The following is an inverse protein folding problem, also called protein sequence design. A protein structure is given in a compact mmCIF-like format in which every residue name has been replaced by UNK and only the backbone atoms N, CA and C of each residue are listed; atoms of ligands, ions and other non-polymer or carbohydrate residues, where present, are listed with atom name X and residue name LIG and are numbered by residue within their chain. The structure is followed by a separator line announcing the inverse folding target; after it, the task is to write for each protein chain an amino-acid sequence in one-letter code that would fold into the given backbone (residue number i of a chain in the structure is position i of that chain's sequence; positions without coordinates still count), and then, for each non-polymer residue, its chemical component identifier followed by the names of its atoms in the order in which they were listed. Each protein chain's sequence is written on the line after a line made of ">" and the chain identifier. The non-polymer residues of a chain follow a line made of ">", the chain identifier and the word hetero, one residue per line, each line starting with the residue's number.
data_IF_322288769160
#
_entry.id   IF_322288769160
#
_cell.length_a   1.000
_cell.length_b   1.000
_cell.length_c   1.000
_cell.angle_alpha   90.00
_cell.angle_beta   90.00
_cell.angle_gamma   90.00
#
_symmetry.space_group_name_H-M   'P 1'
#
loop_
_entity.id
_entity.type
_entity.pdbx_description
1 polymer ?
#
# COMPACT_ATOMS: atom_id res chain seq x y z
N UNK A 1 8.14 2.41 31.30
CA UNK A 1 8.45 2.59 30.40
C UNK A 1 7.92 3.43 29.68
N UNK A 2 8.95 4.70 29.41
CA UNK A 2 8.70 5.78 28.34
C UNK A 2 8.67 5.04 26.94
N UNK A 3 7.58 5.02 26.15
CA UNK A 3 7.07 5.01 24.84
C UNK A 3 7.82 5.77 24.09
N UNK A 4 8.73 5.92 23.72
CA UNK A 4 9.95 6.32 23.15
C UNK A 4 8.80 6.95 21.76
N UNK A 5 7.82 7.74 21.25
CA UNK A 5 7.11 8.42 20.95
C UNK A 5 7.87 8.53 19.25
N UNK A 6 7.34 7.80 18.49
CA UNK A 6 7.97 7.32 17.01
C UNK A 6 7.29 8.59 16.28
N UNK A 7 9.07 9.17 16.09
CA UNK A 7 8.95 10.27 15.20
C UNK A 7 8.36 10.63 14.12
N UNK A 8 7.77 9.27 13.48
CA UNK A 8 7.72 9.16 11.73
C UNK A 8 7.21 9.58 11.03
N UNK A 9 6.28 11.03 11.19
CA UNK A 9 5.13 11.33 10.83
C UNK A 9 5.05 13.09 10.61
N UNK A 10 6.85 13.60 10.70
CA UNK A 10 6.74 15.07 10.02
C UNK A 10 7.10 14.92 8.48
N UNK A 11 5.97 14.94 7.77
CA UNK A 11 6.31 15.76 6.54
C UNK A 11 6.62 17.26 7.03
N UNK A 12 7.64 17.46 6.72
CA UNK A 12 8.18 18.93 6.80
C UNK A 12 7.34 20.00 6.36
N UNK A 13 6.83 20.82 7.32
CA UNK A 13 6.57 22.26 7.24
C UNK A 13 6.76 23.08 8.33
N UNK A 14 7.49 24.16 8.89
CA UNK A 14 7.91 25.14 9.47
C UNK A 14 6.99 25.43 10.91
N UNK A 15 7.36 25.36 11.66
CA UNK A 15 6.45 26.08 13.11
C UNK A 15 6.42 27.25 13.92
N UNK A 16 5.51 27.26 14.92
CA UNK A 16 5.62 28.63 15.19
C UNK A 16 4.74 28.13 16.67
N UNK A 17 5.46 28.33 18.05
CA UNK A 17 5.10 28.10 19.22
C UNK A 17 3.72 29.16 20.50
N UNK A 18 3.13 27.99 20.96
CA UNK A 18 2.18 28.91 22.16
C UNK A 18 2.06 27.94 23.00
N UNK A 19 1.78 28.78 24.32
CA UNK A 19 1.86 28.09 25.49
C UNK A 19 0.41 28.45 26.18
N UNK A 20 0.76 26.46 27.33
CA UNK A 20 -0.40 27.11 28.45
C UNK A 20 -1.80 26.81 27.94
N UNK A 21 -2.47 25.89 29.17
CA UNK A 21 -2.49 25.50 30.53
C UNK A 21 -2.90 24.47 30.84
N UNK A 22 -2.83 23.70 32.06
CA UNK A 22 -3.52 22.84 32.71
C UNK A 22 -4.60 22.92 33.51
N UNK A 23 -5.53 21.92 33.67
CA UNK A 23 -6.13 21.34 34.89
C UNK A 23 -7.10 19.92 34.70
N UNK A 24 -6.90 19.21 36.24
CA UNK A 24 -7.14 18.07 36.22
C UNK A 24 -8.60 17.96 36.73
N UNK A 25 -9.28 17.30 37.03
CA UNK A 25 -9.25 15.44 37.22
C UNK A 25 -10.64 14.79 37.95
N UNK A 26 -10.61 13.57 37.20
CA UNK A 26 -11.34 12.27 38.18
C UNK A 26 -12.59 12.21 38.28
N UNK A 27 -12.62 10.81 37.72
CA UNK A 27 -14.73 9.97 38.14
C UNK A 27 -14.41 8.67 37.81
N UNK A 28 -13.81 7.97 38.36
CA UNK A 28 -13.96 6.21 38.06
C UNK A 28 -15.23 5.71 38.16
N UNK A 29 -15.65 4.85 37.85
CA UNK A 29 -16.67 3.69 37.79
C UNK A 29 -16.56 2.19 37.17
N UNK A 30 -16.05 1.25 37.80
CA UNK A 30 -16.06 -0.27 37.72
C UNK A 30 -16.98 -0.89 36.87
N UNK A 31 -17.12 -1.34 35.43
CA UNK A 31 -16.74 -2.95 35.59
C UNK A 31 -18.06 -3.76 35.93
N UNK A 32 -17.99 -4.78 34.92
CA UNK A 32 -19.10 -6.09 34.58
C UNK A 32 -18.57 -7.08 33.79
N UNK A 33 -18.32 -7.89 33.98
CA UNK A 33 -18.14 -9.41 33.07
C UNK A 33 -19.06 -10.07 32.91
N UNK A 34 -19.07 -10.67 30.88
CA UNK A 34 -19.89 -11.54 30.73
C UNK A 34 -19.60 -12.71 29.66
N UNK A 35 -19.93 -13.75 29.54
CA UNK A 35 -18.82 -14.98 29.20
C UNK A 35 -19.41 -15.30 28.04
N UNK A 36 -18.64 -15.82 26.76
CA UNK A 36 -18.80 -16.39 25.72
C UNK A 36 -19.45 -17.70 25.34
N UNK A 37 -20.18 -18.39 24.46
CA UNK A 37 -20.34 -19.58 23.83
C UNK A 37 -19.78 -19.65 22.31
N UNK A 38 -19.63 -21.08 21.67
CA UNK A 38 -18.04 -21.22 21.17
C UNK A 38 -18.81 -20.69 19.22
N UNK A 39 -17.58 -20.49 18.49
CA UNK A 39 -17.35 -20.30 17.13
C UNK A 39 -17.71 -21.33 16.13
N UNK A 40 -18.52 -20.85 15.52
CA UNK A 40 -18.80 -21.99 14.10
C UNK A 40 -17.54 -21.00 12.55
N UNK A 41 -17.16 -22.77 11.93
CA UNK A 41 -15.78 -22.23 11.23
C UNK A 41 -16.33 -21.47 10.10
N UNK A 42 -15.25 -20.73 9.34
CA UNK A 42 -15.41 -19.49 8.64
C UNK A 42 -15.90 -19.91 7.02
N UNK A 43 -16.07 -18.94 6.55
CA UNK A 43 -16.23 -18.61 4.60
C UNK A 43 -14.99 -17.68 4.32
N UNK A 44 -14.14 -18.19 3.44
CA UNK A 44 -12.87 -17.64 3.25
C UNK A 44 -13.51 -16.08 2.25
N UNK A 45 -13.37 -15.02 2.95
CA UNK A 45 -13.44 -13.68 2.32
C UNK A 45 -12.94 -13.41 1.06
N UNK A 46 -12.51 -13.19 0.01
CA UNK A 46 -11.93 -12.44 -1.09
C UNK A 46 -11.80 -11.42 -1.68
N UNK A 47 -10.38 -10.40 -0.90
CA UNK A 47 -10.57 -8.96 -1.00
C UNK A 47 -10.80 -8.12 -2.65
N UNK A 48 -11.67 -7.58 -2.28
CA UNK A 48 -11.71 -5.92 -3.71
C UNK A 48 -10.54 -5.42 -4.08
N UNK A 49 -9.97 -5.58 -4.97
CA UNK A 49 -8.87 -5.12 -5.66
C UNK A 49 -9.59 -3.30 -6.24
N UNK A 50 -8.58 -2.46 -6.55
CA UNK A 50 -8.52 -1.13 -6.40
C UNK A 50 -9.55 -0.47 -8.10
N UNK A 51 -9.57 -1.76 -8.66
CA UNK A 51 -10.19 -1.75 -10.28
C UNK A 51 -11.02 -3.50 -10.11
N UNK A 52 -11.69 -3.82 -9.00
CA UNK A 52 -12.74 -4.09 -8.93
C UNK A 52 -13.65 -3.93 -10.02
N UNK A 53 -14.55 -5.19 -10.81
CA UNK A 53 -15.71 -4.71 -12.06
C UNK A 53 -16.49 -6.43 -11.82
N UNK A 54 -17.68 -5.94 -11.73
CA UNK A 54 -19.03 -6.89 -11.93
C UNK A 54 -19.04 -7.04 -13.26
N UNK A 55 -19.00 -7.96 -13.72
CA UNK A 55 -19.27 -8.32 -15.32
C UNK A 55 -20.60 -9.08 -15.46
N UNK A 56 -21.09 -8.65 -16.03
CA UNK A 56 -22.50 -9.11 -16.82
C UNK A 56 -22.68 -9.40 -18.40
N UNK A 57 -22.38 -10.91 -18.82
CA UNK A 57 -22.49 -11.42 -19.95
C UNK A 57 -24.27 -11.74 -20.12
N UNK A 58 -24.50 -11.37 -21.74
CA UNK A 58 -25.57 -11.87 -22.51
C UNK A 58 -25.64 -12.87 -23.16
N UNK A 59 -26.43 -13.15 -23.76
CA UNK A 59 -25.83 -14.39 -24.61
C UNK A 59 -25.92 -13.82 -26.35
N UNK A 60 -24.73 -14.33 -26.41
CA UNK A 60 -24.94 -14.04 -28.02
C UNK A 60 -25.84 -14.65 -29.13
N UNK A 61 -26.29 -13.70 -29.76
CA UNK A 61 -27.43 -13.98 -30.45
C UNK A 61 -27.16 -14.35 -32.04
N UNK A 62 -26.79 -15.44 -32.20
CA UNK A 62 -26.35 -16.38 -33.46
C UNK A 62 -26.89 -15.23 -34.48
N UNK A 63 -28.39 -15.50 -34.85
CA UNK A 63 -29.17 -14.21 -36.17
C UNK A 63 -28.52 -13.11 -36.24
N UNK A 64 -28.35 -12.28 -35.23
CA UNK A 64 -28.37 -11.06 -35.31
C UNK A 64 -26.48 -10.59 -35.49
N UNK A 65 -25.73 -11.97 -34.80
CA UNK A 65 -24.06 -11.48 -35.42
C UNK A 65 -23.88 -10.99 -34.06
N UNK A 66 -24.52 -10.32 -32.74
CA UNK A 66 -23.90 -9.78 -31.85
C UNK A 66 -24.00 -10.28 -30.39
N UNK A 67 -23.36 -10.10 -29.15
CA UNK A 67 -23.49 -10.32 -28.21
C UNK A 67 -22.48 -8.89 -27.00
N UNK A 68 -23.59 -8.51 -25.89
CA UNK A 68 -23.12 -7.93 -24.96
C UNK A 68 -22.93 -8.31 -23.72
N UNK A 69 -21.58 -7.64 -23.73
CA UNK A 69 -21.37 -7.42 -22.10
C UNK A 69 -20.84 -6.28 -21.28
N UNK A 70 -21.43 -5.80 -19.84
CA UNK A 70 -21.68 -4.76 -19.56
C UNK A 70 -20.78 -5.56 -18.47
N UNK A 71 -19.62 -4.63 -18.00
CA UNK A 71 -18.77 -4.16 -16.76
C UNK A 71 -18.99 -3.04 -16.14
N UNK A 72 -19.67 -3.19 -14.98
CA UNK A 72 -19.21 -1.97 -14.03
C UNK A 72 -18.12 -2.09 -13.04
N UNK A 73 -17.75 -0.49 -13.40
CA UNK A 73 -16.70 -0.24 -12.01
C UNK A 73 -17.08 -0.30 -10.70
N UNK A 74 -16.68 -1.27 -10.48
CA UNK A 74 -17.26 -1.57 -8.46
C UNK A 74 -15.77 -1.06 -7.88
N UNK A 75 -15.33 -0.55 -8.51
CA UNK A 75 -13.36 -0.26 -8.08
C UNK A 75 -13.26 1.49 -7.77
N UNK A 76 -12.34 1.46 -6.83
CA UNK A 76 -12.19 2.84 -6.23
C UNK A 76 -11.44 4.16 -6.92
N UNK A 77 -11.01 3.54 -8.28
CA UNK A 77 -10.71 4.78 -9.33
C UNK A 77 -11.38 4.51 -10.69
N UNK A 78 -11.27 5.14 -11.38
CA UNK A 78 -12.00 5.68 -12.43
C UNK A 78 -11.19 4.20 -13.72
N UNK A 79 -11.84 3.49 -14.29
CA UNK A 79 -11.31 2.82 -15.35
C UNK A 79 -10.99 3.28 -16.66
N UNK A 80 -9.59 3.60 -16.79
CA UNK A 80 -8.95 4.23 -17.84
C UNK A 80 -8.51 3.19 -18.95
N UNK A 81 -8.74 3.39 -20.76
CA UNK A 81 -8.66 2.68 -21.40
C UNK A 81 -8.43 0.97 -21.35
N UNK A 82 -9.58 0.54 -21.06
CA UNK A 82 -9.81 -0.73 -20.71
C UNK A 82 -9.22 -1.70 -21.87
N UNK A 83 -8.93 -2.80 -21.72
CA UNK A 83 -8.55 -4.06 -22.47
C UNK A 83 -9.81 -5.59 -21.90
N UNK A 84 -10.23 -5.81 -22.90
CA UNK A 84 -11.68 -6.65 -22.41
C UNK A 84 -11.40 -8.01 -23.13
N UNK A 85 -11.03 -9.28 -22.36
CA UNK A 85 -10.53 -10.44 -23.52
C UNK A 85 -11.85 -11.18 -22.84
N UNK A 86 -12.13 -12.39 -23.99
CA UNK A 86 -13.49 -13.26 -23.67
C UNK A 86 -13.28 -14.58 -24.56
N UNK A 87 -13.27 -15.86 -24.02
CA UNK A 87 -13.63 -16.93 -24.72
C UNK A 87 -14.83 -16.86 -25.90
N UNK A 88 -14.81 -17.83 -27.02
CA UNK A 88 -15.39 -17.82 -28.05
C UNK A 88 -16.00 -19.84 -28.11
N UNK A 89 -16.59 -19.92 -28.78
CA UNK A 89 -16.56 -21.63 -29.04
C UNK A 89 -15.14 -22.31 -29.71
N UNK A 90 -15.12 -23.51 -29.79
CA UNK A 90 -13.84 -23.75 -30.55
C UNK A 90 -13.85 -23.56 -32.08
N UNK A 91 -13.11 -22.58 -33.00
CA UNK A 91 -13.10 -22.85 -34.33
C UNK A 91 -14.52 -21.68 -34.56
N UNK A 92 -14.82 -20.49 -33.63
CA UNK A 92 -15.11 -19.45 -33.91
C UNK A 92 -14.10 -18.40 -34.01
N UNK A 93 -14.42 -17.31 -34.31
CA UNK A 93 -13.36 -16.43 -35.00
C UNK A 93 -14.01 -14.61 -34.64
N UNK A 94 -13.49 -14.07 -33.82
CA UNK A 94 -14.22 -12.27 -33.39
C UNK A 94 -13.98 -11.77 -34.73
N UNK A 95 -14.43 -11.20 -35.15
CA UNK A 95 -14.83 -10.61 -36.27
C UNK A 95 -15.03 -9.27 -36.70
N UNK A 96 -15.44 -7.91 -35.61
CA UNK A 96 -15.89 -6.73 -35.24
C UNK A 96 -14.66 -5.95 -34.59
N UNK A 97 -14.00 -5.31 -35.21
CA UNK A 97 -13.27 -3.97 -34.61
C UNK A 97 -14.34 -2.78 -34.39
N UNK A 98 -14.44 -2.85 -33.36
CA UNK A 98 -15.88 -1.59 -32.98
C UNK A 98 -15.04 -0.23 -32.90
N UNK A 99 -15.85 0.70 -33.37
CA UNK A 99 -15.15 1.68 -33.62
C UNK A 99 -14.40 2.54 -31.89
N UNK A 100 -12.51 2.51 -32.52
CA UNK A 100 -11.66 3.08 -30.86
C UNK A 100 -11.66 1.12 -30.54
N UNK A 101 -11.63 0.77 -31.03
CA UNK A 101 -11.48 -1.29 -30.32
C UNK A 101 -10.65 -1.75 -31.19
N UNK A 102 -9.46 -2.65 -31.26
CA UNK A 102 -8.85 -3.53 -31.92
C UNK A 102 -8.83 -4.64 -31.39
N UNK A 103 -8.77 -5.93 -31.97
CA UNK A 103 -8.77 -7.20 -31.60
C UNK A 103 -7.76 -7.85 -32.05
N UNK A 104 -7.57 -9.36 -31.33
CA UNK A 104 -6.24 -9.80 -31.62
C UNK A 104 -6.56 -11.56 -30.75
N UNK A 105 -6.78 -12.76 -31.63
CA UNK A 105 -7.73 -13.88 -31.20
C UNK A 105 -6.08 -14.61 -30.96
N UNK A 106 -5.99 -16.02 -30.09
CA UNK A 106 -5.60 -16.99 -29.83
C UNK A 106 -6.02 -17.81 -29.08
N UNK A 107 -6.46 -18.61 -30.02
CA UNK A 107 -6.94 -19.91 -30.18
C UNK A 107 -8.73 -19.62 -30.21
N UNK A 108 -9.21 -20.26 -28.68
CA UNK A 108 -10.43 -19.36 -28.48
C UNK A 108 -10.24 -18.13 -27.61
N UNK A 109 -9.71 -17.31 -27.27
CA UNK A 109 -9.50 -15.98 -27.03
C UNK A 109 -9.36 -14.83 -27.43
N UNK A 110 -10.49 -14.02 -27.62
CA UNK A 110 -10.38 -12.57 -28.38
C UNK A 110 -10.11 -11.73 -27.27
N UNK A 111 -9.03 -10.95 -27.38
CA UNK A 111 -8.76 -9.54 -26.74
C UNK A 111 -9.03 -8.16 -27.79
N UNK A 112 -9.76 -7.66 -27.01
CA UNK A 112 -9.88 -6.08 -27.70
C UNK A 112 -9.25 -5.64 -26.80
N UNK A 113 -8.48 -4.53 -27.34
CA UNK A 113 -7.57 -3.25 -27.15
C UNK A 113 -8.20 -1.97 -27.28
N UNK A 114 -7.98 -0.98 -26.34
CA UNK A 114 -8.86 0.44 -26.66
C UNK A 114 -7.97 1.25 -27.59
N UNK A 115 -8.03 1.56 -28.66
CA UNK A 115 -7.36 2.54 -29.19
C UNK A 115 -7.43 3.89 -29.57
N UNK A 116 -8.59 4.18 -28.36
CA UNK A 116 -9.00 6.13 -28.45
C UNK A 116 -9.48 6.02 -26.75
N UNK A 117 -9.19 7.07 -26.39
CA UNK A 117 -9.59 7.42 -24.91
C UNK A 117 -10.76 6.75 -24.56
N UNK A 118 -10.90 6.30 -23.31
CA UNK A 118 -11.93 6.27 -22.67
C UNK A 118 -12.00 6.05 -21.26
N UNK A 119 -12.82 6.98 -20.39
CA UNK A 119 -13.09 6.63 -18.97
C UNK A 119 -14.39 5.80 -18.53
N UNK A 120 -14.28 5.06 -17.58
CA UNK A 120 -15.50 4.33 -16.98
C UNK A 120 -15.54 4.95 -15.53
N UNK A 121 -16.72 6.20 -14.94
CA UNK A 121 -15.85 6.42 -14.11
C UNK A 121 -16.52 5.57 -12.51
N UNK A 122 -16.46 5.67 -11.67
CA UNK A 122 -16.69 4.70 -10.07
C UNK A 122 -18.19 4.45 -9.92
N UNK A 123 -18.43 3.36 -9.90
CA UNK A 123 -20.14 2.84 -10.08
C UNK A 123 -20.72 3.12 -11.64
N UNK A 124 -20.41 3.53 -12.86
CA UNK A 124 -20.37 3.44 -14.03
C UNK A 124 -20.52 1.99 -14.44
N UNK A 125 -21.38 2.01 -15.03
CA UNK A 125 -21.24 0.86 -16.52
C UNK A 125 -20.88 0.95 -17.70
N UNK A 126 -20.17 0.25 -18.22
CA UNK A 126 -20.35 0.63 -19.96
C UNK A 126 -20.24 -0.63 -20.12
N UNK A 127 -21.37 -0.40 -21.64
CA UNK A 127 -21.49 -1.67 -22.61
C UNK A 127 -20.58 -2.19 -23.59
N UNK A 128 -19.77 -2.92 -23.58
CA UNK A 128 -19.22 -3.25 -24.81
C UNK A 128 -20.25 -4.46 -25.45
N UNK A 129 -19.92 -4.47 -27.31
CA UNK A 129 -20.68 -5.27 -27.72
C UNK A 129 -19.44 -6.09 -28.38
N UNK A 130 -19.69 -7.57 -28.97
CA UNK A 130 -18.60 -8.28 -29.72
C UNK A 130 -19.46 -9.30 -30.53
N UNK A 131 -18.68 -8.93 -31.54
CA UNK A 131 -19.17 -9.92 -33.12
C UNK A 131 -18.51 -10.94 -33.26
N UNK A 132 -18.57 -11.88 -34.01
CA UNK A 132 -18.02 -13.40 -34.33
C UNK A 132 -18.77 -13.84 -35.73
N UNK A 133 -17.63 -14.70 -36.24
CA UNK A 133 -18.41 -15.23 -37.39
C UNK A 133 -19.04 -16.76 -37.61
N UNK A 134 -19.87 -16.96 -36.46
CA UNK A 134 -20.65 -17.67 -35.95
C UNK A 134 -22.18 -17.58 -36.34
N UNK A 135 -22.93 -18.33 -36.79
CA UNK A 135 -24.60 -17.99 -36.69
C UNK A 135 -25.06 -18.91 -35.67
N UNK A 136 -24.28 -19.22 -34.43
CA UNK A 136 -24.89 -20.17 -33.72
C UNK A 136 -25.02 -19.31 -32.28
N UNK A 137 -26.14 -19.16 -31.16
CA UNK A 137 -26.05 -18.70 -30.22
C UNK A 137 -25.55 -19.24 -29.09
N UNK A 138 -24.23 -18.59 -28.29
CA UNK A 138 -23.44 -18.72 -26.90
C UNK A 138 -23.66 -17.64 -25.94
N UNK A 139 -22.98 -18.26 -24.89
CA UNK A 139 -22.63 -17.38 -23.96
C UNK A 139 -21.19 -17.10 -23.55
N UNK A 140 -20.70 -15.90 -23.93
CA UNK A 140 -18.79 -16.35 -23.63
C UNK A 140 -18.58 -15.96 -22.39
N UNK A 141 -17.39 -16.85 -22.47
CA UNK A 141 -16.74 -17.36 -21.09
C UNK A 141 -15.33 -16.75 -20.52
N UNK A 142 -15.37 -16.82 -19.70
CA UNK A 142 -13.62 -16.08 -19.03
C UNK A 142 -13.44 -14.71 -19.52
N UNK A 143 -14.67 -14.24 -19.28
CA UNK A 143 -14.55 -12.92 -19.39
C UNK A 143 -13.42 -11.81 -18.43
N UNK A 144 -12.68 -11.48 -18.90
CA UNK A 144 -11.67 -10.19 -17.85
C UNK A 144 -11.85 -8.64 -18.60
N UNK A 145 -11.55 -7.42 -17.73
CA UNK A 145 -11.43 -6.45 -17.92
C UNK A 145 -9.97 -6.29 -17.08
N UNK A 146 -9.27 -5.50 -18.28
CA UNK A 146 -8.20 -4.96 -17.32
C UNK A 146 -7.95 -3.72 -17.47
N UNK A 147 -7.08 -2.58 -17.17
CA UNK A 147 -6.63 -1.46 -17.44
C UNK A 147 -5.53 -1.26 -17.05
N UNK A 148 -4.77 0.15 -17.94
CA UNK A 148 -3.75 0.69 -17.27
C UNK A 148 -3.32 1.05 -16.12
N UNK A 149 -4.60 2.09 -16.20
CA UNK A 149 -4.92 2.84 -14.76
C UNK A 149 -5.09 1.58 -13.64
N UNK A 150 -5.17 0.25 -13.40
CA UNK A 150 -5.55 -0.78 -12.91
C UNK A 150 -5.01 -1.92 -11.95
N UNK A 151 -3.17 -1.65 -12.73
CA UNK A 151 -3.04 -2.77 -12.47
C UNK A 151 -2.94 -3.90 -13.10
N UNK A 152 -2.08 -3.80 -14.94
CA UNK A 152 -2.81 -5.06 -15.34
C UNK A 152 -1.46 -6.14 -14.44
N UNK A 153 -2.24 -7.24 -14.15
CA UNK A 153 -1.23 -8.03 -13.66
C UNK A 153 -1.18 -9.13 -15.08
N UNK A 154 0.38 -8.33 -15.51
CA UNK A 154 1.20 -8.93 -16.38
C UNK A 154 1.60 -10.42 -15.88
N UNK A 155 1.95 -11.62 -15.93
CA UNK A 155 2.38 -13.21 -16.33
C UNK A 155 3.77 -12.51 -15.62
N UNK A 156 3.91 -12.32 -14.46
CA UNK A 156 5.59 -11.64 -13.98
C UNK A 156 5.02 -10.83 -12.81
N UNK A 157 4.86 -10.55 -11.92
CA UNK A 157 4.13 -9.68 -10.64
C UNK A 157 5.49 -8.85 -10.53
N UNK A 158 5.03 -7.28 -11.04
CA UNK A 158 5.70 -6.44 -10.29
C UNK A 158 6.39 -5.94 -8.87
N UNK A 159 5.30 -6.49 -8.03
CA UNK A 159 5.56 -6.26 -6.54
C UNK A 159 6.06 -7.74 -6.25
N UNK A 160 5.99 -7.75 -4.57
CA UNK A 160 6.41 -8.61 -4.22
C UNK A 160 5.70 -9.94 -4.29
N UNK A 161 6.15 -11.12 -3.64
CA UNK A 161 5.13 -12.00 -2.86
C UNK A 161 4.56 -11.31 -1.68
N UNK A 162 3.47 -11.73 -1.24
CA UNK A 162 2.86 -11.87 -0.40
C UNK A 162 3.67 -12.06 1.31
N UNK A 163 4.32 -13.26 0.85
CA UNK A 163 5.92 -13.17 2.02
C UNK A 163 6.75 -12.74 1.94
N UNK A 164 6.88 -12.31 1.17
CA UNK A 164 8.09 -11.08 0.99
C UNK A 164 7.59 -9.61 1.22
N UNK A 165 6.25 -9.41 1.01
CA UNK A 165 5.65 -8.17 1.53
C UNK A 165 5.45 -7.83 2.51
N UNK A 166 4.79 -9.57 4.04
CA UNK A 166 5.31 -9.43 5.26
C UNK A 166 7.04 -9.02 5.59
N UNK A 167 7.46 -9.71 4.60
CA UNK A 167 9.29 -9.02 5.25
C UNK A 167 9.24 -7.86 5.11
N UNK A 168 9.07 -7.65 4.59
CA UNK A 168 9.32 -6.03 3.71
C UNK A 168 8.81 -5.30 5.24
N UNK A 169 7.36 -5.46 5.39
CA UNK A 169 6.12 -4.61 5.93
C UNK A 169 6.68 -4.66 7.58
N UNK A 170 7.39 -5.82 8.23
CA UNK A 170 8.04 -6.65 9.72
C UNK A 170 9.41 -5.76 9.66
N UNK A 171 10.13 -5.76 8.80
CA UNK A 171 11.01 -4.80 8.87
C UNK A 171 11.00 -3.58 8.91
N UNK A 172 10.34 -2.78 8.38
CA UNK A 172 9.78 -1.27 8.07
C UNK A 172 9.46 -1.05 9.58
N UNK A 173 8.52 -2.04 10.39
CA UNK A 173 8.02 -2.07 11.16
C UNK A 173 8.65 -1.69 12.52
N UNK A 174 10.05 -2.38 12.52
CA UNK A 174 11.15 -2.78 13.79
C UNK A 174 11.33 -0.83 13.65
N UNK A 175 11.59 -0.68 12.44
CA UNK A 175 12.59 1.05 12.30
C UNK A 175 11.08 2.11 12.90
N UNK A 176 9.92 1.64 12.52
CA UNK A 176 8.90 2.82 12.75
C UNK A 176 8.36 2.33 14.31
N UNK A 177 8.28 1.26 14.77
CA UNK A 177 7.51 0.67 16.15
C UNK A 177 8.34 -0.10 17.10
N UNK A 178 9.50 -0.46 16.72
CA UNK A 178 10.23 -1.34 17.66
C UNK A 178 9.91 -2.80 17.28
N UNK A 179 8.77 -3.09 16.92
CA UNK A 179 8.35 -4.47 16.89
C UNK A 179 7.71 -4.68 15.57
N UNK A 180 7.72 -6.32 15.09
CA UNK A 180 7.67 -6.44 13.72
C UNK A 180 6.33 -6.77 13.13
N UNK A 181 5.41 -5.95 14.16
CA UNK A 181 4.04 -6.37 14.45
C UNK A 181 3.40 -4.87 13.87
N UNK A 182 2.55 -4.64 12.69
CA UNK A 182 1.78 -3.53 12.06
C UNK A 182 0.40 -3.50 13.20
N UNK A 183 0.41 -2.36 13.85
CA UNK A 183 -0.49 -1.82 14.37
C UNK A 183 -1.49 -1.70 13.94
N UNK A 184 -2.83 -1.48 13.92
CA UNK A 184 -4.18 -1.85 13.27
C UNK A 184 -5.03 -0.71 13.87
N UNK A 185 -5.25 -0.70 15.35
CA UNK A 185 -5.78 -0.31 16.26
C UNK A 185 -4.90 0.90 16.76
N UNK A 186 -3.94 1.21 16.75
CA UNK A 186 -3.33 2.64 16.89
C UNK A 186 -3.76 3.89 16.67
N UNK A 187 -4.21 4.67 17.72
CA UNK A 187 -4.47 5.94 17.15
C UNK A 187 -4.39 6.66 18.06
N UNK A 188 -3.84 8.06 18.13
CA UNK A 188 -3.14 8.73 19.03
C UNK A 188 -2.98 10.43 18.40
N UNK A 189 -3.43 11.67 19.00
CA UNK A 189 -3.26 12.81 18.49
C UNK A 189 -1.42 13.02 19.24
N UNK A 190 -0.87 12.89 18.32
CA UNK A 190 0.73 13.37 18.57
C UNK A 190 1.27 14.65 18.62
N UNK A 191 0.07 15.69 18.47
CA UNK A 191 0.22 17.41 18.29
C UNK A 191 1.38 17.40 17.32
N UNK A 192 1.18 16.56 16.21
CA UNK A 192 2.45 16.61 14.85
C UNK A 192 1.93 17.73 13.98
N UNK A 193 0.23 18.44 13.95
CA UNK A 193 -0.46 19.26 13.37
C UNK A 193 -1.29 18.63 12.14
N UNK A 194 -0.73 17.20 12.32
CA UNK A 194 -2.49 16.01 11.03
C UNK A 194 -3.21 15.76 11.76
N UNK A 195 -3.16 16.53 13.20
CA UNK A 195 -4.80 15.53 13.54
C UNK A 195 -4.58 14.40 14.01
N UNK A 196 -5.39 13.64 14.45
CA UNK A 196 -4.84 11.89 14.95
C UNK A 196 -4.33 11.48 13.43
N UNK A 197 -3.44 10.37 14.44
CA UNK A 197 -1.96 9.37 13.44
C UNK A 197 -2.92 8.37 13.47
N UNK A 198 -3.20 7.15 12.99
CA UNK A 198 -3.91 6.21 13.43
C UNK A 198 -3.52 4.90 12.29
N UNK A 199 -3.44 3.09 13.26
CA UNK A 199 -3.19 2.86 11.88
C UNK A 199 -1.76 2.09 11.38
N UNK A 200 -1.65 0.76 11.14
CA UNK A 200 -0.33 0.02 10.53
C UNK A 200 0.61 1.07 9.39
N UNK A 201 0.14 2.33 9.38
CA UNK A 201 1.06 3.07 8.33
C UNK A 201 0.26 4.58 8.66
N UNK A 202 0.24 4.94 10.30
CA UNK A 202 0.06 6.46 10.73
C UNK A 202 -0.68 7.35 10.01
N UNK A 203 -1.88 7.08 9.24
CA UNK A 203 -2.81 7.55 8.51
C UNK A 203 -3.17 9.04 9.39
N UNK A 204 -3.70 10.16 8.74
CA UNK A 204 -4.15 11.34 9.47
C UNK A 204 -5.08 11.63 8.59
N UNK A 205 -5.88 11.81 9.90
CA UNK A 205 -7.20 12.90 9.46
C UNK A 205 -7.03 13.90 9.08
N UNK A 206 -6.10 15.24 9.51
CA UNK A 206 -5.48 15.84 8.76
C UNK A 206 -5.33 16.09 7.31
N UNK A 207 -4.83 14.55 6.95
CA UNK A 207 -4.63 14.86 5.45
C UNK A 207 -5.11 13.97 4.35
N UNK A 208 -6.32 13.52 5.22
CA UNK A 208 -7.34 12.60 3.78
C UNK A 208 -7.41 10.97 4.09
N UNK A 209 -5.87 10.93 4.64
CA UNK A 209 -5.77 9.26 4.57
C UNK A 209 -6.29 8.30 5.42
N UNK A 210 -6.16 8.62 6.64
CA UNK A 210 -7.41 8.03 7.55
C UNK A 210 -8.91 8.09 7.19
N UNK A 211 -9.47 9.05 6.29
CA UNK A 211 -10.81 9.75 5.52
C UNK A 211 -10.88 8.32 4.65
N UNK A 212 -9.42 7.93 3.70
CA UNK A 212 -9.71 7.29 2.83
C UNK A 212 -10.18 5.80 3.25
N UNK A 213 -9.72 5.31 4.90
CA UNK A 213 -9.54 4.48 5.52
C UNK A 213 -11.26 4.21 6.24
N UNK A 214 -11.48 5.09 6.76
CA UNK A 214 -12.72 5.47 7.11
C UNK A 214 -14.19 4.89 5.81
N UNK A 215 -13.47 5.54 4.89
CA UNK A 215 -14.73 5.58 3.65
C UNK A 215 -14.43 4.33 3.40
N UNK A 216 -13.38 3.42 2.95
CA UNK A 216 -13.68 1.70 3.17
C UNK A 216 -14.20 1.09 3.60
N UNK A 217 -14.01 1.21 5.02
CA UNK A 217 -14.50 0.62 6.31
C UNK A 217 -16.35 0.86 6.24
N UNK A 218 -16.92 2.27 6.08
CA UNK A 218 -18.11 2.26 6.15
C UNK A 218 -18.85 1.63 4.94
N UNK A 219 -18.06 1.22 3.99
CA UNK A 219 -18.80 0.52 2.47
C UNK A 219 -18.61 -0.87 2.57
N UNK A 220 -17.85 -1.70 3.88
CA UNK A 220 -18.26 -3.12 4.05
C UNK A 220 -18.66 -3.32 5.57
N UNK A 221 -18.89 -2.20 6.12
CA UNK A 221 -19.64 -2.07 7.61
C UNK A 221 -20.36 -1.33 8.22
N UNK A 222 -21.45 -1.20 8.41
CA UNK A 222 -22.54 -0.43 9.20
C UNK A 222 -22.09 -0.41 10.69
N UNK A 223 -22.84 0.58 11.31
CA UNK A 223 -23.05 0.83 12.86
C UNK A 223 -23.34 -0.19 13.43
N UNK A 224 -24.54 -1.12 12.90
CA UNK A 224 -25.27 -2.29 13.37
C UNK A 224 -24.24 -3.02 13.19
N UNK A 225 -23.07 -3.50 12.43
CA UNK A 225 -22.79 -4.59 12.09
C UNK A 225 -21.19 -4.30 12.84
N UNK A 226 -20.90 -3.37 13.43
CA UNK A 226 -19.62 -2.83 14.21
C UNK A 226 -18.73 -2.05 13.39
N UNK A 227 -19.42 -1.54 12.95
CA UNK A 227 -18.49 0.07 12.32
C UNK A 227 -18.73 1.10 13.28
N UNK A 228 -17.55 1.29 14.38
CA UNK A 228 -18.09 2.84 15.70
C UNK A 228 -17.36 3.78 14.42
N UNK A 229 -16.96 3.79 13.52
CA UNK A 229 -16.66 5.18 12.53
C UNK A 229 -17.47 5.71 12.07
N UNK A 230 -18.79 5.09 11.37
CA UNK A 230 -19.72 5.71 11.00
C UNK A 230 -20.06 6.91 11.51
N UNK A 231 -20.40 7.43 12.52
CA UNK A 231 -20.87 8.56 13.47
C UNK A 231 -19.65 9.46 13.25
N UNK A 232 -18.45 9.39 12.88
CA UNK A 232 -17.71 10.44 12.38
C UNK A 232 -17.80 10.98 10.94
N UNK A 233 -18.96 10.46 9.96
CA UNK A 233 -18.34 10.98 8.75
C UNK A 233 -18.76 12.18 8.21
N UNK A 234 -19.65 13.01 8.76
CA UNK A 234 -19.84 14.20 8.34
C UNK A 234 -19.19 15.10 8.79
N UNK A 235 -18.18 14.96 9.83
CA UNK A 235 -17.09 15.69 10.77
C UNK A 235 -16.07 15.10 9.53
N UNK A 236 -15.34 14.40 9.29
CA UNK A 236 -14.51 13.49 8.67
C UNK A 236 -14.60 14.55 6.88
N UNK A 237 -15.49 14.10 6.63
CA UNK A 237 -15.82 15.25 5.14
C UNK A 237 -15.93 16.64 5.05
N UNK A 238 -16.03 17.23 6.56
CA UNK A 238 -15.96 18.32 6.65
C UNK A 238 -14.44 18.84 6.76
N UNK A 239 -13.52 18.28 7.13
CA UNK A 239 -11.81 17.57 7.16
C UNK A 239 -11.34 17.90 6.21
N UNK A 240 -11.86 16.75 5.28
CA UNK A 240 -11.62 16.06 4.03
C UNK A 240 -11.59 17.83 2.81
N UNK A 241 -13.12 17.80 3.00
CA UNK A 241 -13.04 19.36 1.80
C UNK A 241 -12.50 20.69 2.44
N UNK A 242 -11.92 21.07 3.91
CA UNK A 242 -10.54 21.81 3.95
C UNK A 242 -9.54 21.46 4.05
N UNK A 243 -9.18 20.55 3.74
CA UNK A 243 -8.21 19.63 3.49
C UNK A 243 -7.91 19.60 1.77
N UNK A 244 -8.85 19.65 0.99
CA UNK A 244 -8.90 19.65 -0.41
C UNK A 244 -8.79 21.14 -1.06
N UNK A 245 -9.41 21.94 -0.32
CA UNK A 245 -9.85 23.09 -0.82
C UNK A 245 -8.07 24.57 -0.41
N UNK A 246 -7.49 23.64 0.42
CA UNK A 246 -6.15 24.41 1.10
C UNK A 246 -5.09 24.01 0.87
N UNK A 247 -5.02 22.75 0.57
CA UNK A 247 -3.61 21.99 0.12
C UNK A 247 -2.95 21.65 1.40
N UNK A 248 -3.63 22.60 2.84
CA UNK A 248 -3.33 22.26 3.74
C UNK A 248 -3.28 20.96 4.78
N UNK A 249 -2.48 20.54 6.01
CA UNK A 249 -2.87 19.83 6.55
C UNK A 249 -3.81 20.12 7.93
N UNK A 250 -4.57 19.46 8.39
CA UNK A 250 -5.72 19.86 9.38
C UNK A 250 -5.63 19.57 10.58
N UNK A 251 -4.93 20.05 11.46
CA UNK A 251 -4.44 20.46 12.57
C UNK A 251 -5.57 19.89 13.88
N UNK A 252 -6.64 20.71 13.55
CA UNK A 252 -7.77 20.05 14.77
C UNK A 252 -8.42 18.84 14.78
N UNK A 253 -8.31 18.54 15.79
CA UNK A 253 -9.47 17.49 16.21
C UNK A 253 -10.55 17.28 16.81
N UNK A 254 -11.15 18.81 17.40
CA UNK A 254 -11.89 19.52 17.91
C UNK A 254 -13.32 18.55 17.34
N UNK A 255 -13.76 18.80 16.20
CA UNK A 255 -14.66 18.52 15.20
C UNK A 255 -15.01 17.06 15.65
N UNK A 256 -14.19 16.23 15.43
CA UNK A 256 -14.05 14.79 15.58
C UNK A 256 -14.39 14.58 17.31
N UNK A 257 -13.54 15.19 18.37
CA UNK A 257 -13.69 15.11 19.97
C UNK A 257 -15.21 15.27 20.41
N UNK A 258 -15.90 16.37 19.63
CA UNK A 258 -17.37 16.54 19.24
C UNK A 258 -18.53 15.80 18.95
N UNK A 259 -17.95 14.45 18.14
CA UNK A 259 -18.77 13.47 18.18
C UNK A 259 -18.94 12.48 18.73
N UNK A 260 -17.69 12.14 19.60
CA UNK A 260 -17.39 11.02 20.69
C UNK A 260 -15.59 10.88 20.92
N UNK A 261 -15.23 9.81 21.42
CA UNK A 261 -13.67 9.59 21.37
C UNK A 261 -13.27 8.72 20.31
N UNK A 262 -12.70 9.90 19.72
CA UNK A 262 -11.75 8.88 18.17
C UNK A 262 -10.85 7.89 18.34
N UNK A 263 -10.39 8.14 19.21
CA UNK A 263 -9.01 6.79 19.20
C UNK A 263 -9.52 6.01 19.62
N UNK A 264 -10.05 6.08 20.97
CA UNK A 264 -10.83 4.92 21.37
C UNK A 264 -12.04 3.86 20.57
N UNK A 265 -12.74 4.77 19.81
CA UNK A 265 -13.54 4.34 18.39
C UNK A 265 -12.88 3.28 17.20
N UNK A 266 -11.40 4.16 17.01
CA UNK A 266 -10.63 3.46 16.06
C UNK A 266 -10.45 2.20 16.88
N UNK A 267 -9.77 2.27 18.18
CA UNK A 267 -9.20 0.65 18.12
C UNK A 267 -10.78 -0.47 18.29
N UNK A 268 -11.73 0.28 19.03
CA UNK A 268 -12.61 -0.77 19.31
C UNK A 268 -13.40 -1.31 18.09
N UNK A 269 -12.90 -0.40 16.86
CA UNK A 269 -13.47 -1.22 15.14
C UNK A 269 -12.10 -2.47 15.04
N UNK A 270 -11.08 -2.55 15.89
CA UNK A 270 -10.54 -3.91 15.49
C UNK A 270 -10.67 -5.08 16.74
N UNK A 271 -12.06 -5.18 17.30
CA UNK A 271 -12.49 -5.93 18.70
C UNK A 271 -12.40 -7.80 17.82
N UNK A 272 -13.27 -8.15 17.41
CA UNK A 272 -13.53 -9.15 17.11
C UNK A 272 -12.77 -9.89 15.55
N UNK A 273 -12.90 -11.15 14.78
CA UNK A 273 -12.15 -11.66 14.41
C UNK A 273 -12.93 -10.77 12.62
N UNK A 274 -14.20 -10.73 12.36
CA UNK A 274 -14.54 -9.96 11.35
C UNK A 274 -14.53 -8.19 11.42
N UNK A 275 -14.64 -7.92 12.53
CA UNK A 275 -14.42 -6.45 12.24
C UNK A 275 -12.47 -6.30 11.94
N UNK A 276 -11.88 -7.02 12.46
CA UNK A 276 -10.15 -7.01 12.36
C UNK A 276 -10.00 -7.64 10.89
N UNK A 277 -10.71 -8.57 10.00
CA UNK A 277 -10.48 -8.92 9.25
C UNK A 277 -10.94 -7.48 7.72
N UNK A 278 -12.11 -7.34 8.00
CA UNK A 278 -12.34 -5.58 6.75
C UNK A 278 -11.15 -4.20 7.47
N UNK A 279 -11.34 -4.44 8.65
CA UNK A 279 -10.23 -3.07 9.10
C UNK A 279 -9.00 -3.40 8.67
N UNK A 280 -8.16 -4.59 8.24
CA UNK A 280 -6.75 -4.89 8.28
C UNK A 280 -6.95 -4.34 6.58
N UNK A 281 -7.69 -5.27 5.92
CA UNK A 281 -8.26 -4.97 4.60
C UNK A 281 -8.15 -3.83 4.06
N UNK A 282 -8.87 -2.87 4.73
CA UNK A 282 -9.11 -1.40 4.35
C UNK A 282 -8.06 -0.34 4.32
N UNK A 283 -6.83 -0.85 5.23
CA UNK A 283 -5.67 -0.07 6.38
C UNK A 283 -4.72 -0.53 5.17
N UNK A 284 -4.76 -2.05 4.63
CA UNK A 284 -3.72 -2.86 3.62
C UNK A 284 -3.66 -1.90 2.17
N UNK A 285 -5.23 -1.99 1.64
CA UNK A 285 -5.21 -0.87 0.68
C UNK A 285 -5.18 0.03 0.24
N UNK A 286 -5.47 0.93 1.57
CA UNK A 286 -5.03 2.44 1.70
C UNK A 286 -3.49 2.28 1.85
N UNK A 287 -3.03 1.58 2.14
CA UNK A 287 -1.34 1.76 2.35
C UNK A 287 -0.81 1.22 1.56
N UNK A 288 -1.51 0.65 0.34
CA UNK A 288 -1.08 0.01 -0.79
C UNK A 288 -1.22 1.09 -2.21
N UNK A 289 -2.36 1.49 -1.65
CA UNK A 289 -2.81 2.88 -2.69
C UNK A 289 -1.57 3.95 -2.96
N UNK A 290 -1.33 4.15 -1.79
CA UNK A 290 -0.46 5.29 -1.56
C UNK A 290 0.82 5.12 -1.27
N UNK A 291 1.12 3.85 -0.82
CA UNK A 291 3.07 3.92 -0.65
C UNK A 291 3.76 2.68 -1.33
N UNK A 292 2.78 1.17 -1.43
CA UNK A 292 3.47 0.14 -1.86
C UNK A 292 3.03 -0.17 -3.41
N UNK A 293 2.12 0.20 -4.04
CA UNK A 293 2.03 0.60 -5.58
C UNK A 293 2.82 1.51 -6.36
N UNK A 294 2.81 2.34 -5.59
CA UNK A 294 3.67 3.61 -6.54
C UNK A 294 5.42 3.51 -6.65
N UNK A 295 5.61 3.01 -5.62
CA UNK A 295 6.63 2.60 -5.56
C UNK A 295 7.84 0.95 -6.46
N UNK A 296 6.70 0.29 -5.92
CA UNK A 296 6.48 -1.10 -7.10
C UNK A 296 6.62 -0.61 -8.32
N UNK A 297 5.40 0.27 -8.47
CA UNK A 297 5.58 0.75 -10.16
C UNK A 297 6.66 1.29 -10.53
N UNK A 298 7.83 2.43 -9.57
CA UNK A 298 9.25 2.99 -9.77
C UNK A 298 9.87 1.63 -10.04
N UNK A 299 9.54 0.53 -9.23
CA UNK A 299 10.33 -0.24 -9.04
C UNK A 299 10.87 -1.09 -10.25
N UNK A 300 9.48 -1.36 -11.38
CA UNK A 300 9.40 -2.00 -12.33
C UNK A 300 10.08 -1.11 -13.84
N UNK A 301 10.01 0.56 -13.51
CA UNK A 301 10.24 1.40 -14.24
C UNK A 301 11.68 1.35 -14.60
N UNK A 302 12.35 0.86 -13.28
CA UNK A 302 13.87 1.32 -13.54
C UNK A 302 14.46 0.02 -13.95
N UNK A 303 13.68 -1.42 -14.09
CA UNK A 303 14.70 -2.40 -14.20
C UNK A 303 14.81 -3.37 -12.87
N UNK A 304 14.16 -3.07 -11.59
CA UNK A 304 14.48 -3.94 -10.61
C UNK A 304 13.49 -4.65 -10.35
N UNK A 305 14.32 -6.04 -10.16
CA UNK A 305 13.60 -7.21 -9.87
C UNK A 305 14.01 -8.04 -8.45
N UNK A 306 14.44 -7.57 -7.81
CA UNK A 306 15.15 -7.91 -6.52
C UNK A 306 14.09 -8.11 -5.73
N UNK A 307 13.86 -8.89 -4.65
CA UNK A 307 13.06 -8.66 -3.57
C UNK A 307 13.66 -7.54 -1.81
N UNK A 308 14.91 -7.75 -2.06
CA UNK A 308 15.72 -7.11 -1.12
C UNK A 308 15.73 -5.50 -1.65
N UNK A 309 15.80 -4.99 -3.07
CA UNK A 309 15.58 -3.57 -3.50
C UNK A 309 14.31 -3.30 -3.22
N UNK A 310 13.18 -4.29 -4.00
CA UNK A 310 11.91 -3.57 -3.60
C UNK A 310 11.52 -3.26 -2.11
N UNK A 311 12.07 -3.95 -1.06
CA UNK A 311 11.70 -4.12 0.33
C UNK A 311 12.39 -2.44 0.83
N UNK A 312 13.71 -2.24 0.27
CA UNK A 312 14.42 -1.23 0.36
C UNK A 312 13.71 0.09 -0.10
N UNK A 313 12.94 -0.07 -0.87
CA UNK A 313 12.27 1.04 -1.74
C UNK A 313 11.14 1.42 -0.71
N UNK A 314 10.46 0.52 -0.69
CA UNK A 314 8.99 0.41 -0.17
C UNK A 314 9.39 1.09 1.57
N UNK A 315 10.34 0.56 2.17
CA UNK A 315 10.54 1.04 3.47
C UNK A 315 11.38 2.56 3.36
N UNK A 316 12.16 3.31 2.06
CA UNK A 316 12.63 4.83 1.86
C UNK A 316 10.86 5.45 1.19
N UNK A 317 10.40 4.81 1.33
CA UNK A 317 8.75 5.40 0.47
C UNK A 317 7.74 5.73 1.81
N UNK A 318 7.31 4.65 3.04
CA UNK A 318 6.75 5.08 4.55
C UNK A 318 8.15 6.20 4.72
N UNK A 319 9.29 5.75 4.99
CA UNK A 319 9.95 7.00 5.96
C UNK A 319 10.31 8.48 5.40
N UNK A 320 10.07 8.32 3.78
CA UNK A 320 10.53 9.41 2.81
C UNK A 320 9.34 10.58 2.19
N UNK A 321 8.04 9.20 2.36
CA UNK A 321 7.25 9.70 0.72
C UNK A 321 7.70 9.00 -0.32
N UNK A 322 6.51 9.26 -1.18
CA UNK A 322 6.93 9.05 -2.65
C UNK A 322 7.74 9.81 -2.84
N UNK A 323 7.91 11.29 -3.24
CA UNK A 323 8.38 12.03 -3.72
C UNK A 323 10.41 11.56 -3.29
N UNK A 324 10.33 11.40 -2.06
CA UNK A 324 11.88 11.71 -1.55
C UNK A 324 12.26 10.24 -1.94
N UNK A 325 11.87 9.29 -2.22
CA UNK A 325 12.15 7.54 -2.55
C UNK A 325 12.51 8.32 -4.09
N UNK A 326 11.29 9.04 -5.13
CA UNK A 326 12.01 9.24 -5.86
C UNK A 326 13.21 9.79 -6.20
N UNK A 327 13.21 11.10 -5.47
CA UNK A 327 14.45 11.67 -4.97
C UNK A 327 15.65 10.88 -5.23
N UNK A 328 15.76 9.56 -4.01
CA UNK A 328 16.81 9.05 -3.48
C UNK A 328 17.35 7.95 -4.94
N UNK A 329 16.10 7.87 -5.66
CA UNK A 329 16.13 7.13 -7.14
C UNK A 329 17.35 7.79 -8.17
N UNK A 330 16.63 8.72 -8.10
CA UNK A 330 17.59 9.84 -9.03
C UNK A 330 18.99 10.23 -8.51
N UNK A 331 19.36 10.08 -7.34
CA UNK A 331 20.36 10.44 -6.87
C UNK A 331 20.85 9.11 -7.43
N UNK A 332 20.56 8.09 -7.16
CA UNK A 332 21.58 6.52 -7.20
C UNK A 332 21.55 6.68 -8.87
N UNK A 333 20.79 6.94 -9.60
CA UNK A 333 20.77 7.02 -11.29
C UNK A 333 21.90 7.75 -11.50
N UNK A 334 22.57 9.07 -11.05
CA UNK A 334 23.25 10.03 -11.56
C UNK A 334 24.35 9.74 -10.84
N UNK A 335 24.61 9.18 -9.93
CA UNK A 335 26.07 8.56 -9.09
C UNK A 335 26.59 7.26 -10.01
N UNK A 336 25.90 6.81 -10.60
CA UNK A 336 25.91 5.31 -11.46
C UNK A 336 25.93 5.96 -12.74
N UNK A 337 25.86 7.67 -13.15
CA UNK A 337 26.23 8.13 -14.64
C UNK A 337 25.53 7.94 -15.43
N UNK A 338 24.13 7.57 -14.96
CA UNK A 338 22.70 7.92 -15.75
C UNK A 338 21.90 9.52 -15.70
N UNK A 339 22.98 10.03 -15.67
CA UNK A 339 22.45 11.64 -15.23
C UNK A 339 21.07 11.99 -15.96
N UNK A 340 20.86 11.32 -17.47
CA UNK A 340 19.92 11.72 -18.13
C UNK A 340 18.82 10.65 -17.49
N UNK A 341 18.93 9.68 -16.69
CA UNK A 341 17.51 9.07 -16.26
C UNK A 341 17.15 7.98 -17.07
N UNK A 342 17.66 7.55 -17.90
CA UNK A 342 17.37 6.31 -18.51
C UNK A 342 16.83 5.02 -18.12
N UNK A 343 15.88 5.19 -18.59
CA UNK A 343 15.22 3.87 -18.12
C UNK A 343 15.18 2.56 -19.10
N UNK A 344 15.07 1.39 -18.56
CA UNK A 344 15.57 1.15 -17.36
C UNK A 344 16.78 1.40 -16.90
N UNK A 345 17.21 1.26 -16.04
CA UNK A 345 18.95 1.68 -15.47
C UNK A 345 19.85 0.23 -15.19
N UNK A 346 18.87 -0.39 -15.09
CA UNK A 346 19.68 -1.93 -14.78
C UNK A 346 19.61 -2.20 -16.32
N UNK A 347 21.50 -2.40 -16.79
CA UNK A 347 21.97 -2.86 -18.01
C UNK A 347 22.13 -1.57 -18.63
N UNK A 348 21.63 -0.33 -17.80
CA UNK A 348 22.46 0.59 -18.57
C UNK A 348 23.75 0.89 -18.27
N UNK A 349 24.32 1.10 -19.36
CA UNK A 349 25.91 0.98 -18.87
C UNK A 349 26.97 -0.01 -18.40
N UNK A 350 25.91 -1.48 -18.38
CA UNK A 350 26.29 -2.21 -17.16
C UNK A 350 26.00 -2.06 -16.02
N UNK A 351 25.49 -1.32 -15.46
CA UNK A 351 24.57 -1.34 -14.12
C UNK A 351 24.24 -2.24 -13.68
N UNK A 352 24.43 -2.73 -12.74
CA UNK A 352 23.86 -3.73 -11.98
C UNK A 352 22.63 -3.99 -11.09
N UNK A 353 22.13 -4.75 -10.40
CA UNK A 353 21.05 -4.46 -9.59
C UNK A 353 21.66 -4.19 -7.65
N UNK A 354 22.97 -5.39 -7.79
CA UNK A 354 23.66 -5.06 -6.37
C UNK A 354 24.60 -3.70 -6.68
N UNK A 355 25.00 -3.36 -7.95
CA UNK A 355 25.66 -1.73 -7.57
C UNK A 355 24.50 -0.57 -7.40
N UNK A 356 23.49 -1.00 -8.23
CA UNK A 356 22.50 -0.04 -7.95
C UNK A 356 21.62 0.11 -6.31
N UNK A 357 21.50 -0.94 -6.26
CA UNK A 357 21.12 -1.11 -4.57
C UNK A 357 21.90 -0.32 -3.62
N UNK A 358 23.28 -0.64 -3.56
CA UNK A 358 24.51 -0.14 -3.12
C UNK A 358 24.45 1.47 -3.26
N UNK A 359 24.58 2.00 -4.02
CA UNK A 359 24.46 3.22 -4.24
C UNK A 359 23.55 4.10 -3.94
N UNK A 360 22.00 3.32 -3.88
CA UNK A 360 20.34 3.91 -3.38
C UNK A 360 20.78 4.08 -1.85
N UNK A 361 21.26 3.12 -1.56
CA UNK A 361 21.56 2.97 0.16
C UNK A 361 22.43 4.38 0.64
N UNK A 362 23.48 4.37 0.02
CA UNK A 362 24.60 5.09 0.21
C UNK A 362 23.95 6.69 0.31
N UNK A 363 23.11 6.73 -0.63
CA UNK A 363 22.64 8.01 -0.69
C UNK A 363 21.32 8.10 0.50
N UNK A 364 20.42 7.62 0.86
CA UNK A 364 19.52 7.30 1.52
C UNK A 364 20.27 7.66 3.27
N UNK A 365 21.35 6.85 3.21
CA UNK A 365 22.13 6.81 4.06
C UNK A 365 22.66 8.76 4.50
N UNK A 366 23.36 8.96 3.31
CA UNK A 366 23.95 10.12 3.56
C UNK A 366 22.69 11.30 3.56
N UNK A 367 21.32 10.79 3.57
CA UNK A 367 20.19 11.84 3.59
C UNK A 367 19.74 11.63 4.91
N UNK A 368 19.56 10.55 5.46
CA UNK A 368 19.50 10.57 7.34
C UNK A 368 20.40 11.23 7.89
N UNK A 369 21.73 10.89 7.58
CA UNK A 369 22.69 11.20 8.67
C UNK A 369 23.20 12.73 8.54
N UNK A 370 22.52 13.05 7.67
CA UNK A 370 22.46 15.06 7.50
C UNK A 370 21.37 15.17 8.32
N UNK A 371 20.44 14.48 8.68
CA UNK A 371 19.11 14.91 9.18
C UNK A 371 19.51 15.27 10.47
N UNK A 372 19.57 16.06 11.45
CA UNK A 372 19.34 15.66 13.23
C UNK A 372 18.22 15.08 14.11
N UNK A 373 17.14 15.37 13.03
CA UNK A 373 16.08 14.67 13.47
C UNK A 373 15.86 13.22 13.16
N UNK A 374 16.33 12.58 12.57
CA UNK A 374 16.71 11.35 11.44
C UNK A 374 18.11 10.31 11.64
N UNK A 375 19.10 11.55 12.05
CA UNK A 375 20.18 10.81 12.29
C UNK A 375 20.57 9.85 13.08
N UNK A 376 19.55 9.03 13.92
CA UNK A 376 19.91 7.60 14.55
C UNK A 376 18.92 6.64 13.85
N UNK A 377 18.35 6.81 12.81
CA UNK A 377 17.43 6.16 11.74
C UNK A 377 18.50 5.50 10.87
N UNK A 378 20.02 5.68 10.52
CA UNK A 378 20.60 4.99 9.74
C UNK A 378 21.37 3.84 10.01
N UNK A 379 20.78 2.69 10.89
CA UNK A 379 20.93 1.57 11.18
C UNK A 379 19.81 0.88 9.87
N UNK A 380 18.78 1.56 9.91
CA UNK A 380 17.73 1.00 9.10
C UNK A 380 18.06 0.54 7.85
N UNK A 381 18.97 1.81 6.87
CA UNK A 381 19.40 1.34 5.58
C UNK A 381 20.83 0.22 6.07
N UNK A 382 22.02 0.24 6.74
CA UNK A 382 22.32 -0.50 7.15
C UNK A 382 22.03 -2.22 7.11
N UNK A 383 20.83 -2.56 7.42
CA UNK A 383 20.05 -3.52 7.36
C UNK A 383 19.38 -4.37 6.01
N UNK A 384 19.61 -3.31 5.07
CA UNK A 384 19.37 -3.82 4.09
C UNK A 384 20.98 -4.20 3.51
N UNK A 385 21.71 -3.11 3.21
CA UNK A 385 23.25 -3.56 2.96
C UNK A 385 23.75 -4.46 3.38
N UNK A 386 23.69 -4.71 5.25
CA UNK A 386 23.55 -6.35 5.14
C UNK A 386 23.05 -7.57 4.58
N UNK A 387 22.07 -6.99 4.32
CA UNK A 387 21.22 -8.46 3.40
C UNK A 387 21.62 -8.29 2.61
N UNK A 388 22.26 -7.20 1.71
CA UNK A 388 22.78 -7.19 -0.21
C UNK A 388 24.35 -7.59 0.37
N UNK A 389 25.45 -8.13 1.13
CA UNK A 389 26.41 -8.55 1.03
C UNK A 389 25.94 -9.83 1.66
N UNK A 390 25.28 -10.19 2.25
CA UNK A 390 24.65 -11.86 2.43
C UNK A 390 24.31 -12.43 1.13
N UNK A 391 23.55 -11.54 0.14
CA UNK A 391 23.04 -12.51 -1.11
C UNK A 391 21.81 -12.66 -0.66
N UNK A 392 20.96 -12.36 0.42
CA UNK A 392 19.67 -12.56 0.34
C UNK A 392 18.90 -11.92 0.03
N UNK A 393 18.77 -11.84 -1.87
CA UNK A 393 18.37 -11.10 -2.82
C UNK A 393 16.42 -11.12 -3.19
N UNK A 394 16.25 -12.77 -2.79
CA UNK A 394 14.42 -13.20 -2.84
C UNK A 394 14.12 -12.88 -1.30
N UNK A 395 15.00 -12.65 -0.40
CA UNK A 395 14.00 -12.34 1.18
C UNK A 395 13.59 -14.26 1.59
N UNK A 396 14.72 -15.19 0.83
CA UNK A 396 14.65 -16.36 1.62
C UNK A 396 15.29 -17.32 2.50
N UNK A 397 15.98 -16.68 3.15
CA UNK A 397 16.67 -16.58 4.20
C UNK A 397 16.04 -15.92 5.45
N UNK A 398 16.25 -16.24 6.64
CA UNK A 398 15.48 -15.36 8.17
C UNK A 398 16.78 -14.37 7.87
N UNK A 399 16.24 -12.97 7.96
CA UNK A 399 16.98 -11.79 8.17
C UNK A 399 16.64 -11.29 9.68
N UNK A 400 17.87 -9.97 10.27
CA UNK A 400 17.96 -10.17 11.69
C UNK A 400 18.38 -8.60 11.26
N UNK A 401 17.81 -7.45 12.17
CA UNK A 401 18.18 -6.18 12.57
C UNK A 401 19.52 -5.95 13.37
N UNK A 402 19.93 -7.04 13.26
CA UNK A 402 21.47 -7.26 14.58
C UNK A 402 22.64 -6.64 13.39
N UNK A 403 22.31 -4.99 13.33
CA UNK A 403 23.34 -4.40 12.41
C UNK A 403 23.43 -3.17 12.83
N UNK A 404 24.65 -2.12 12.71
CA UNK A 404 25.19 -1.03 12.76
C UNK A 404 25.46 0.10 11.87
N UNK A 405 25.18 0.86 11.53
CA UNK A 405 25.42 1.75 9.92
C UNK A 405 27.50 1.79 10.10
N UNK A 406 27.66 2.07 11.82
CA UNK A 406 29.01 2.33 11.65
C UNK A 406 30.07 1.15 11.04
N UNK A 407 29.50 -0.31 11.36
CA UNK A 407 29.37 -1.57 10.74
C UNK A 407 29.37 -1.99 9.52
N UNK A 408 29.20 -1.20 8.64
CA UNK A 408 28.84 -1.07 7.19
C UNK A 408 29.95 0.09 6.35
N UNK A 409 29.59 0.69 7.34
CA UNK A 409 30.61 1.83 6.46
C UNK A 409 31.65 2.60 6.92
N UNK A 410 31.73 2.36 8.53
CA UNK A 410 33.26 3.11 9.23
C UNK A 410 33.34 3.91 9.83
N UNK A 411 32.25 4.84 9.75
CA UNK A 411 31.91 6.48 9.99
C UNK A 411 30.86 6.19 11.14
N UNK A 412 31.08 7.09 12.16
CA UNK A 412 30.91 7.08 13.71
C UNK A 412 28.93 7.63 12.91
N UNK A 413 28.05 6.51 13.33
CA UNK A 413 26.68 6.81 13.25
C UNK A 413 26.07 6.63 14.80
N UNK A 414 24.61 7.73 15.06
CA UNK A 414 24.52 7.27 16.44
C UNK A 414 23.58 5.67 16.30
N UNK A 415 23.71 5.06 17.32
CA UNK A 415 23.28 3.50 17.52
C UNK A 415 21.36 3.88 17.35
N UNK A 416 20.63 3.44 16.79
CA UNK A 416 19.36 3.41 16.58
C UNK A 416 18.85 2.97 18.08
N UNK A 417 19.44 2.09 18.86
CA UNK A 417 19.05 1.17 20.02
C UNK A 417 17.54 0.71 19.59
N UNK A 418 17.15 -0.10 18.65
CA UNK A 418 16.04 -0.73 18.32
C UNK A 418 16.38 -2.01 19.07
N UNK A 419 15.26 -2.91 19.59
CA UNK A 419 15.44 -4.22 20.14
C UNK A 419 15.80 -5.55 18.56
N UNK A 420 16.68 -6.33 18.78
CA UNK A 420 17.24 -6.74 17.33
C UNK A 420 15.85 -8.39 17.85
N UNK A 421 15.32 -8.05 16.18
CA UNK A 421 14.41 -9.43 15.88
C UNK A 421 14.81 -9.95 14.85
N UNK A 422 14.12 -11.29 14.48
CA UNK A 422 14.58 -12.61 13.39
C UNK A 422 13.24 -12.56 13.13
N UNK A 423 12.98 -12.45 11.79
CA UNK A 423 12.51 -12.21 10.58
C UNK A 423 12.42 -13.60 9.55
N UNK A 424 11.59 -14.22 9.85
CA UNK A 424 11.67 -15.96 8.87
C UNK A 424 10.52 -15.12 7.36
N UNK A 425 11.05 -16.26 6.36
CA UNK A 425 10.59 -15.69 5.07
C UNK A 425 9.32 -15.68 5.16
N UNK A 426 8.30 -16.60 6.03
CA UNK A 426 7.17 -16.78 6.06
C UNK A 426 6.45 -15.47 6.91
N UNK A 427 6.86 -14.24 7.16
CA UNK A 427 7.13 -13.55 8.24
C UNK A 427 6.75 -13.43 9.72
N UNK A 428 6.45 -14.82 10.15
CA UNK A 428 6.99 -14.75 11.61
C UNK A 428 8.37 -14.38 12.49
N UNK A 429 8.31 -14.04 13.10
CA UNK A 429 9.78 -13.38 13.74
C UNK A 429 9.29 -14.00 15.13
N UNK A 430 10.84 -13.72 15.89
CA UNK A 430 11.09 -13.85 16.97
C UNK A 430 12.13 -13.01 17.56
N UNK A 431 12.32 -12.83 19.04
CA UNK A 431 13.44 -12.15 19.77
C UNK A 431 14.60 -12.83 20.20
N UNK A 432 15.64 -12.96 19.36
CA UNK A 432 17.14 -13.84 19.67
C UNK A 432 17.62 -13.48 21.31
N UNK A 433 17.93 -14.44 22.02
CA UNK A 433 18.19 -14.31 22.78
C UNK A 433 19.88 -13.89 22.88
N UNK A 434 20.41 -13.76 22.07
CA UNK A 434 22.01 -13.11 21.92
C UNK A 434 22.20 -12.99 20.70
N UNK A 435 22.96 -11.82 20.33
CA UNK A 435 23.19 -11.49 18.61
C UNK A 435 24.85 -10.43 19.05
N UNK A 436 25.22 -10.37 17.82
CA UNK A 436 26.30 -9.41 17.73
C UNK A 436 26.12 -8.51 16.46
N UNK A 437 26.46 -7.24 16.86
CA UNK A 437 26.00 -6.39 15.45
C UNK A 437 27.29 -6.71 14.57
N UNK A 438 26.94 -6.83 13.31
CA UNK A 438 28.01 -7.06 12.51
C UNK A 438 27.02 -7.20 11.04
N UNK A 439 27.80 -6.50 9.94
CA UNK A 439 27.31 -6.13 8.88
C UNK A 439 27.70 -7.13 7.26
N UNK A 440 28.67 -8.10 7.87
CA UNK A 440 28.58 -9.17 7.38
C UNK A 440 28.88 -10.50 8.35
#
# INVERSE_FOLDING_TARGET
>A
METRCSRTWVLGQRGCAGVGLLMLALGCGAAEEREFPPEAPGEVVRELGACTHAVTTNTYVGPDYWGTLVFKNTGTVAIANPRVSLDVPSGVTCDDDQPGWAHTQSGRTCTFTRTSSLTVAVNASYTFNYSTDSGTSFTATHVKVQSDSCGGTAPGGTGLTANQKKVAEALTSIWENDTPTLDYAYSENIHDGRGYTNGRAGFCTGTGDAIQVVQCYRALRTEANGNRLSKYWSALTVINNRFLSTGQSQASTAELDAVGGWTTDWAASFNTAATKADFKQCQDQVSDALYYTPIMNEAAKWGLTQALTKAALYDAAINHGEDGARDLIRKANTALGNSAQVAPVIGYNGITESAWLQKFLEKRRDVLAGDSTWADAVDRVAAYEKQRRLGNWDLGTALRNDVRARDCWGTTYPSSGYTVRAINPDGTWSTPASFTYACQ
#
